data_IF_905753148643
#
_entry.id   IF_905753148643
#
_cell.length_a   1.000
_cell.length_b   1.000
_cell.length_c   1.000
_cell.angle_alpha   90.00
_cell.angle_beta   90.00
_cell.angle_gamma   90.00
#
_symmetry.space_group_name_H-M   'P 1'
#
loop_
_entity.id
_entity.type
_entity.pdbx_description
1 polymer ?
#
# COMPACT_ATOMS: atom_id res chain seq x y z
N UNK A 1 -43.49 8.74 4.67
CA UNK A 1 -42.60 9.52 4.12
C UNK A 1 -41.16 8.64 4.40
N UNK A 2 -40.83 7.51 4.58
CA UNK A 2 -39.64 6.62 5.03
C UNK A 2 -39.45 5.61 3.93
N UNK A 3 -39.72 5.53 2.95
CA UNK A 3 -38.67 4.41 1.98
C UNK A 3 -38.07 4.69 1.19
N UNK A 4 -38.23 5.92 0.58
CA UNK A 4 -37.00 6.57 -0.45
C UNK A 4 -35.66 7.08 0.26
N UNK A 5 -35.72 7.42 1.73
CA UNK A 5 -34.54 7.66 2.19
C UNK A 5 -33.47 6.11 2.40
N UNK A 6 -34.22 4.82 1.96
CA UNK A 6 -33.47 3.87 2.71
C UNK A 6 -32.68 3.49 1.05
N UNK A 7 -33.31 3.45 -0.26
CA UNK A 7 -33.03 3.22 -1.21
C UNK A 7 -31.48 4.21 -1.88
N UNK A 8 -32.31 5.73 -1.42
CA UNK A 8 -30.77 6.55 -1.40
C UNK A 8 -29.53 6.30 -0.51
N UNK A 9 -29.75 5.84 0.55
CA UNK A 9 -28.35 5.67 1.51
C UNK A 9 -28.19 3.85 1.11
N UNK A 10 -28.94 3.09 0.30
CA UNK A 10 -28.30 1.93 -0.22
C UNK A 10 -27.77 1.63 -1.19
N UNK A 11 -27.96 2.62 -2.02
CA UNK A 11 -27.36 3.19 -3.78
C UNK A 11 -25.93 4.02 -3.57
N UNK A 12 -25.47 4.56 -1.96
CA UNK A 12 -24.82 5.54 -1.89
C UNK A 12 -23.58 4.87 -1.20
N UNK A 13 -24.08 3.46 -0.42
CA UNK A 13 -23.31 2.71 0.18
C UNK A 13 -23.00 1.57 -1.17
N UNK A 14 -23.39 1.46 -2.13
CA UNK A 14 -23.17 0.34 -3.26
C UNK A 14 -22.62 1.04 -4.09
N UNK A 15 -22.40 2.59 -3.89
CA UNK A 15 -21.32 3.29 -4.80
C UNK A 15 -20.30 3.01 -3.64
N UNK A 16 -20.13 3.17 -2.81
CA UNK A 16 -19.27 3.70 -1.86
C UNK A 16 -18.31 2.44 -1.99
N UNK A 17 -18.98 1.26 -2.05
CA UNK A 17 -18.12 -0.14 -2.11
C UNK A 17 -18.36 -0.89 -3.73
N UNK A 18 -18.60 -0.16 -4.48
CA UNK A 18 -18.33 -0.35 -5.80
C UNK A 18 -17.29 0.49 -6.24
N UNK A 19 -16.76 2.02 -5.38
CA UNK A 19 -15.37 2.77 -6.09
C UNK A 19 -14.23 1.74 -5.60
N UNK A 20 -13.73 1.37 -6.40
CA UNK A 20 -12.11 0.40 -6.04
C UNK A 20 -11.02 1.25 -5.13
N UNK A 21 -11.70 1.10 -3.97
CA UNK A 21 -10.60 1.34 -2.78
C UNK A 21 -9.59 2.11 -3.27
N UNK A 22 -8.48 3.09 -3.18
CA UNK A 22 -7.71 3.63 -3.53
C UNK A 22 -6.62 2.38 -3.80
N UNK A 23 -5.78 1.85 -4.86
CA UNK A 23 -4.68 1.42 -5.01
C UNK A 23 -3.89 1.43 -3.66
N UNK A 24 -3.86 0.67 -2.57
CA UNK A 24 -2.71 0.41 -1.38
C UNK A 24 -1.54 -0.64 -2.12
N UNK A 25 -0.13 0.30 -1.97
CA UNK A 25 0.59 -0.53 -1.90
C UNK A 25 1.62 -0.50 -0.89
N UNK A 26 2.20 -1.65 -0.72
CA UNK A 26 3.24 -1.98 0.28
C UNK A 26 4.82 -1.36 -0.56
N UNK A 27 5.73 -0.99 -0.12
CA UNK A 27 6.71 -0.46 -0.32
C UNK A 27 7.83 -1.15 0.59
N UNK A 28 8.27 -2.21 0.49
CA UNK A 28 9.98 -2.61 1.40
C UNK A 28 10.96 -2.23 1.10
N UNK A 29 11.96 -1.93 2.38
CA UNK A 29 13.87 -1.78 1.67
C UNK A 29 13.94 -3.00 1.58
N UNK A 30 14.89 -3.22 0.61
CA UNK A 30 15.42 -4.57 0.74
C UNK A 30 16.99 -4.51 0.07
N UNK A 31 17.57 -5.50 0.69
CA UNK A 31 19.22 -5.20 0.69
C UNK A 31 19.52 -6.44 -0.49
N UNK A 32 20.55 -5.52 -1.61
CA UNK A 32 20.90 -6.14 -2.75
C UNK A 32 21.37 -7.41 -2.61
N UNK A 33 22.41 -7.42 -1.75
CA UNK A 33 23.22 -8.21 -1.55
C UNK A 33 22.50 -9.72 -0.74
N UNK A 34 21.95 -9.72 0.12
CA UNK A 34 21.42 -10.70 0.63
C UNK A 34 19.69 -10.99 0.22
N UNK A 35 19.05 -10.17 -0.54
CA UNK A 35 17.37 -10.52 -1.35
C UNK A 35 16.44 -9.96 -0.21
N UNK A 36 16.89 -10.05 1.34
CA UNK A 36 16.31 -10.02 2.45
C UNK A 36 15.39 -8.86 2.86
N UNK A 37 14.04 -8.14 2.95
CA UNK A 37 14.12 -7.01 3.17
C UNK A 37 14.79 -6.45 4.76
N UNK A 38 14.77 -5.49 4.80
CA UNK A 38 15.42 -4.91 6.34
C UNK A 38 14.70 -4.70 7.17
N UNK A 39 15.00 -5.31 8.17
CA UNK A 39 14.69 -5.72 9.66
C UNK A 39 14.90 -4.87 10.89
N UNK A 40 13.28 -4.48 11.11
CA UNK A 40 13.41 -2.94 12.41
C UNK A 40 13.47 -3.64 13.65
N UNK A 41 14.14 -4.13 14.12
CA UNK A 41 13.46 -4.51 15.93
C UNK A 41 12.95 -6.31 15.74
N UNK A 42 13.63 -6.80 14.68
CA UNK A 42 12.89 -8.26 14.01
C UNK A 42 11.53 -8.34 13.24
N UNK A 43 11.00 -7.03 12.70
CA UNK A 43 9.84 -6.87 12.05
C UNK A 43 10.50 -6.49 10.49
N UNK A 44 10.02 -6.67 9.74
CA UNK A 44 10.24 -5.85 7.95
C UNK A 44 10.00 -4.52 8.16
N UNK A 45 10.40 -3.48 8.10
CA UNK A 45 10.16 -2.24 7.30
C UNK A 45 9.18 -2.52 6.56
N UNK A 46 8.03 -2.18 5.97
CA UNK A 46 7.20 -2.21 4.94
C UNK A 46 6.22 -0.78 5.07
N UNK A 47 6.44 -0.29 4.06
CA UNK A 47 5.30 1.51 4.28
C UNK A 47 3.81 1.03 2.95
N UNK A 48 2.77 1.55 3.98
CA UNK A 48 1.89 1.43 3.32
C UNK A 48 1.58 2.81 2.70
N UNK A 49 1.02 2.82 1.30
CA UNK A 49 1.05 4.17 0.59
C UNK A 49 0.16 3.87 -0.61
N UNK A 50 -0.29 5.16 -1.75
CA UNK A 50 -0.79 5.21 -2.62
C UNK A 50 0.22 5.95 -3.38
N UNK A 51 1.33 6.36 -3.00
CA UNK A 51 2.58 6.95 -4.17
C UNK A 51 3.68 5.59 -4.18
N UNK A 52 3.86 4.79 -4.53
CA UNK A 52 4.47 3.75 -4.33
C UNK A 52 5.98 4.44 -4.72
N UNK A 53 5.89 5.11 -5.83
CA UNK A 53 7.29 5.54 -6.06
C UNK A 53 7.66 7.01 -5.78
N UNK A 54 7.07 7.80 -5.58
CA UNK A 54 7.30 9.09 -3.99
C UNK A 54 8.20 8.65 -3.24
N UNK A 55 7.13 7.24 -2.36
CA UNK A 55 7.82 6.93 -1.02
C UNK A 55 8.88 5.83 -1.13
N UNK A 56 9.29 5.21 -2.77
CA UNK A 56 10.33 4.57 -2.95
C UNK A 56 11.61 5.53 -3.02
N UNK A 57 11.23 6.35 -3.63
CA UNK A 57 12.46 7.81 -3.42
C UNK A 57 12.84 8.41 -2.29
N UNK A 58 11.84 8.52 -1.26
CA UNK A 58 11.77 8.30 -0.03
C UNK A 58 12.83 7.65 0.65
N UNK A 59 12.22 6.49 0.86
CA UNK A 59 12.93 5.26 1.19
C UNK A 59 14.39 5.12 1.03
N UNK A 60 14.60 5.75 -0.40
CA UNK A 60 15.93 5.59 -0.49
C UNK A 60 17.04 6.57 -0.21
N UNK A 61 16.13 7.86 0.25
CA UNK A 61 17.14 8.88 0.54
C UNK A 61 18.12 8.52 1.61
N UNK A 62 19.31 9.23 0.82
CA UNK A 62 20.28 8.69 2.28
C UNK A 62 21.04 7.81 2.25
N UNK A 63 20.76 6.70 1.66
CA UNK A 63 21.31 5.47 1.24
C UNK A 63 21.79 4.87 0.13
N UNK A 64 22.63 4.01 0.12
CA UNK A 64 23.64 3.69 -1.12
C UNK A 64 22.49 2.59 -1.74
N UNK A 65 22.51 2.99 -3.53
CA UNK A 65 21.90 2.11 -4.30
C UNK A 65 22.48 0.86 -4.85
N UNK A 66 23.47 0.72 -4.14
CA UNK A 66 24.73 -0.47 -4.46
C UNK A 66 24.07 -1.52 -3.32
N UNK A 67 23.78 -1.23 -1.90
CA UNK A 67 23.30 -2.16 -1.14
C UNK A 67 22.02 -2.53 -1.03
N UNK A 68 21.32 -0.86 -1.08
CA UNK A 68 19.48 -1.02 -1.06
C UNK A 68 19.05 -0.98 -2.21
N UNK A 69 17.76 -1.44 -2.28
CA UNK A 69 16.42 -1.34 -3.44
C UNK A 69 15.44 -1.30 -2.46
N UNK A 70 14.43 -1.10 -3.34
CA UNK A 70 12.86 -1.09 -2.79
C UNK A 70 11.99 -1.88 -2.90
N UNK A 71 11.02 -2.78 -3.30
CA UNK A 71 10.40 -3.31 -3.40
C UNK A 71 8.70 -3.12 -3.24
N UNK A 72 7.92 -3.00 -4.51
CA UNK A 72 6.63 -2.25 -4.83
C UNK A 72 5.95 -3.49 -4.88
N UNK A 73 4.95 -3.56 -3.96
CA UNK A 73 3.56 -4.21 -3.73
C UNK A 73 2.84 -4.06 -4.14
N UNK A 74 1.79 -4.28 -5.16
CA UNK A 74 0.30 -3.65 -5.00
C UNK A 74 -0.50 -4.99 -3.89
N UNK A 75 -1.42 -4.13 -3.23
CA UNK A 75 -2.79 -4.77 -2.19
C UNK A 75 -4.09 -4.67 -2.89
N UNK A 76 -4.53 -5.47 -2.84
CA UNK A 76 -5.87 -6.01 -2.97
C UNK A 76 -6.91 -5.14 -1.85
N UNK A 77 -7.83 -4.87 -2.22
CA UNK A 77 -9.04 -4.57 -0.94
C UNK A 77 -9.17 -5.01 0.32
N UNK A 78 -8.61 -5.80 0.49
CA UNK A 78 -8.36 -6.73 1.83
C UNK A 78 -7.36 -6.56 2.18
N UNK A 79 -6.31 -6.32 1.94
CA UNK A 79 -4.94 -5.16 2.14
C UNK A 79 -4.50 -7.17 2.32
N UNK A 80 -4.15 -7.90 1.49
CA UNK A 80 -3.71 -9.02 1.37
C UNK A 80 -2.42 -8.61 0.10
N UNK A 81 -1.65 -8.96 -0.06
CA UNK A 81 -0.33 -8.54 -1.60
C UNK A 81 -1.18 -9.47 -3.02
N UNK A 82 -0.94 -9.11 -3.81
CA UNK A 82 -1.66 -9.18 -4.90
C UNK A 82 -0.33 -10.10 -5.74
#
# INVERSE_FOLDING_TARGET
MSMLNHLSAFAENAFRAAVPGQSRYAVSLIDRCSGKPHMISGVPLVVLTTTPHETSVDLMRNRDPRRWDTFIERMNSKGAYQ
#
